data_IF_508040671080
#
_entry.id   IF_508040671080
#
_cell.length_a   1.000
_cell.length_b   1.000
_cell.length_c   1.000
_cell.angle_alpha   90.00
_cell.angle_beta   90.00
_cell.angle_gamma   90.00
#
_symmetry.space_group_name_H-M   'P 1'
#
loop_
_entity.id
_entity.type
_entity.pdbx_description
1 polymer ?
#
# COMPACT_ATOMS: atom_id res chain seq x y z
N UNK A 1 5.92 19.12 7.99
CA UNK A 1 5.07 18.49 8.31
C UNK A 1 5.55 16.69 8.33
N UNK A 2 5.73 16.19 10.10
CA UNK A 2 6.59 14.65 9.71
C UNK A 2 5.31 14.25 10.18
N UNK A 3 5.01 13.03 8.99
CA UNK A 3 4.26 12.15 8.85
C UNK A 3 4.29 10.92 9.73
N UNK A 4 4.23 10.57 10.98
CA UNK A 4 4.12 9.09 11.74
C UNK A 4 4.23 8.14 10.92
N UNK A 5 5.43 7.47 10.54
CA UNK A 5 4.98 6.11 10.10
C UNK A 5 4.32 5.24 10.67
N UNK A 6 4.25 5.07 11.51
CA UNK A 6 3.61 4.25 12.82
C UNK A 6 2.35 5.09 13.24
N UNK A 7 0.89 4.24 13.35
CA UNK A 7 -0.15 4.29 14.31
C UNK A 7 -0.89 3.73 14.57
N UNK A 8 -0.83 3.01 15.87
CA UNK A 8 -1.40 1.52 16.28
C UNK A 8 -3.00 1.47 16.25
N UNK A 9 -3.43 3.16 16.47
CA UNK A 9 -5.06 3.46 16.82
C UNK A 9 -5.68 3.73 15.31
N UNK A 10 -4.88 3.62 14.35
CA UNK A 10 -4.87 3.84 12.73
C UNK A 10 -6.23 2.41 12.23
N UNK A 11 -7.10 2.36 11.07
CA UNK A 11 -7.85 1.70 11.00
C UNK A 11 -8.42 0.17 11.07
N UNK A 12 -7.53 -0.10 11.76
CA UNK A 12 -7.31 -1.72 11.57
C UNK A 12 -5.99 -2.55 10.70
N UNK A 13 -6.09 -3.88 10.49
CA UNK A 13 -4.93 -4.64 9.93
C UNK A 13 -4.78 -4.20 7.99
N UNK A 14 -4.08 -3.11 8.08
CA UNK A 14 -3.77 -2.91 7.01
C UNK A 14 -3.31 -4.71 5.68
N UNK A 15 -3.43 -5.13 5.01
CA UNK A 15 -2.76 -5.94 4.27
C UNK A 15 -2.02 -5.12 3.27
N UNK A 16 -0.63 -5.43 3.34
CA UNK A 16 -0.17 -4.79 1.87
C UNK A 16 0.52 -5.62 1.02
N UNK A 17 0.99 -5.50 -0.14
CA UNK A 17 1.20 -6.51 -1.38
C UNK A 17 1.90 -5.89 -2.37
N UNK A 18 2.93 -5.87 -2.34
CA UNK A 18 4.28 -5.97 -3.91
C UNK A 18 3.49 -6.78 -4.82
N UNK A 19 3.27 -6.23 -6.38
CA UNK A 19 3.10 -7.11 -7.59
C UNK A 19 3.94 -6.46 -8.21
N UNK A 20 4.42 -7.64 -9.25
CA UNK A 20 5.10 -6.90 -11.06
C UNK A 20 4.19 -7.05 -11.62
N UNK A 21 3.91 -6.02 -12.59
CA UNK A 21 2.97 -6.00 -13.94
C UNK A 21 3.36 -6.94 -15.11
N UNK A 22 3.44 -7.32 -15.63
CA UNK A 22 3.67 -7.52 -16.94
C UNK A 22 5.05 -6.65 -18.15
N UNK A 23 4.53 -5.28 -17.88
CA UNK A 23 5.53 -4.16 -18.66
C UNK A 23 6.86 -4.17 -17.55
N UNK A 24 6.90 -4.78 -16.30
CA UNK A 24 8.13 -4.87 -15.50
C UNK A 24 7.94 -3.33 -14.59
N UNK A 25 6.72 -2.89 -14.47
CA UNK A 25 6.37 -1.89 -13.80
C UNK A 25 5.78 -2.62 -12.31
N UNK A 26 6.38 -2.45 -10.73
CA UNK A 26 6.19 -2.97 -10.00
C UNK A 26 4.90 -2.55 -9.08
N UNK A 27 3.73 -2.73 -8.19
CA UNK A 27 3.10 -1.36 -7.60
C UNK A 27 3.09 -1.72 -5.98
N UNK A 28 2.73 -1.31 -5.36
CA UNK A 28 2.73 -1.28 -3.90
C UNK A 28 1.60 -0.81 -3.72
N UNK A 29 0.53 -2.11 -2.99
CA UNK A 29 -0.94 -2.43 -2.81
C UNK A 29 -1.28 -2.17 -1.47
N UNK A 30 -2.27 -1.84 -0.89
CA UNK A 30 -2.91 -1.08 0.23
C UNK A 30 -4.44 -2.21 0.59
N UNK A 31 -4.88 -2.87 0.77
CA UNK A 31 -6.03 -3.41 1.29
C UNK A 31 -6.57 -2.82 2.34
N UNK A 32 -7.82 -1.81 2.16
CA UNK A 32 -8.60 -0.88 2.86
C UNK A 32 -10.33 -0.97 2.83
N UNK A 33 -11.25 -1.23 4.01
CA UNK A 33 -12.29 -1.83 3.35
C UNK A 33 -12.80 -2.13 2.65
N UNK A 34 -12.22 -3.51 2.73
CA UNK A 34 -12.26 -4.53 1.38
C UNK A 34 -11.88 -3.96 -0.57
N UNK A 35 -10.95 -2.66 -0.60
CA UNK A 35 -11.08 -2.14 -1.44
C UNK A 35 -9.04 -2.09 -1.53
N UNK A 36 -8.37 -2.03 -2.85
CA UNK A 36 -7.08 -2.03 -2.46
C UNK A 36 -6.95 -0.74 -3.53
N UNK A 37 -5.85 0.07 -3.43
CA UNK A 37 -5.64 1.28 -2.95
C UNK A 37 -3.73 0.98 -3.52
N UNK A 38 -3.92 2.12 -4.53
CA UNK A 38 -2.09 1.69 -5.14
C UNK A 38 -1.54 2.78 -4.30
N UNK A 39 -0.21 2.82 -3.51
CA UNK A 39 0.26 3.58 -2.55
C UNK A 39 1.57 4.10 -3.04
N UNK A 40 2.23 3.06 -3.91
CA UNK A 40 3.52 3.28 -4.62
C UNK A 40 3.66 3.13 -6.29
N UNK A 41 4.30 2.87 -7.45
CA UNK A 41 4.58 2.70 -8.36
C UNK A 41 6.05 2.84 -8.29
N UNK A 42 6.85 1.53 -8.94
CA UNK A 42 8.42 1.41 -9.16
C UNK A 42 8.64 1.06 -10.57
N UNK A 43 9.47 1.24 -11.25
CA UNK A 43 10.16 1.27 -12.18
C UNK A 43 10.95 -0.08 -12.63
#
# INVERSE_FOLDING_TARGET
MHTRWWDPDGPGPAVRLQVVLADGAALLLVRRGGRWEVTGVYD
#
